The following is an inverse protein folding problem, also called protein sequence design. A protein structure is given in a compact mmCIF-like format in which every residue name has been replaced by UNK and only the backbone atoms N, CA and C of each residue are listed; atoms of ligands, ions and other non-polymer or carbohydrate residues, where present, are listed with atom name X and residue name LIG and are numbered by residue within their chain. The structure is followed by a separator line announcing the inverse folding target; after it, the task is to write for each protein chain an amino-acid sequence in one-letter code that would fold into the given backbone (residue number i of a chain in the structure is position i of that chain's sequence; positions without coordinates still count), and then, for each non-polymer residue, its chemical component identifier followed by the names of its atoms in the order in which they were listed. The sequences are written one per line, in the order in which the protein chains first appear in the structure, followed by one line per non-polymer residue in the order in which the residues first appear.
data_IF_390060222586
#
_entry.id   IF_390060222586
#
_cell.length_a   1.000
_cell.length_b   1.000
_cell.length_c   1.000
_cell.angle_alpha   90.00
_cell.angle_beta   90.00
_cell.angle_gamma   90.00
#
_symmetry.space_group_name_H-M   'P 1'
#
loop_
_entity.id
_entity.type
_entity.pdbx_description
1 polymer ?
#
# COMPACT_ATOMS: atom_id res chain seq x y z
N UNK A 1 28.64 -32.17 -0.28
CA UNK A 1 27.23 -31.30 0.21
C UNK A 1 26.60 -32.14 0.75
N UNK A 2 26.16 -31.58 2.29
CA UNK A 2 25.35 -32.18 2.56
C UNK A 2 23.95 -31.79 2.32
N UNK A 3 23.37 -32.99 1.58
CA UNK A 3 21.93 -32.80 1.32
C UNK A 3 21.09 -32.46 2.16
N UNK A 4 20.37 -30.95 1.64
CA UNK A 4 19.49 -30.42 2.34
C UNK A 4 18.33 -31.77 2.30
N UNK A 5 17.11 -31.35 3.95
CA UNK A 5 16.01 -31.92 3.67
C UNK A 5 14.61 -32.18 2.16
N UNK A 6 15.33 -30.45 2.09
CA UNK A 6 14.24 -30.03 0.54
C UNK A 6 15.08 -29.19 0.35
N UNK A 7 15.34 -29.53 -0.93
CA UNK A 7 15.85 -28.80 -2.15
C UNK A 7 14.92 -28.63 -3.17
N UNK A 8 14.28 -27.08 -3.49
CA UNK A 8 13.69 -26.44 -3.91
C UNK A 8 14.23 -26.19 -5.47
N UNK A 9 13.52 -25.90 -6.48
CA UNK A 9 14.06 -25.83 -7.75
C UNK A 9 12.82 -25.11 -8.62
N UNK A 10 13.49 -24.13 -9.21
CA UNK A 10 13.07 -22.94 -9.84
C UNK A 10 12.69 -23.54 -11.58
N UNK A 11 11.79 -23.69 -11.90
CA UNK A 11 11.85 -24.04 -13.43
C UNK A 11 12.04 -22.80 -14.48
N UNK A 12 11.57 -22.07 -13.90
CA UNK A 12 11.67 -20.36 -15.10
C UNK A 12 10.19 -20.26 -15.47
N UNK A 13 9.68 -19.07 -16.06
CA UNK A 13 8.85 -18.97 -16.66
C UNK A 13 7.69 -19.42 -17.65
N UNK A 14 8.49 -20.19 -18.64
CA UNK A 14 8.17 -21.08 -19.21
C UNK A 14 8.96 -21.62 -20.20
N UNK A 15 9.87 -20.96 -20.86
CA UNK A 15 11.13 -21.36 -21.58
C UNK A 15 12.06 -22.35 -21.32
N UNK A 16 12.27 -23.25 -21.52
CA UNK A 16 13.20 -24.64 -21.36
C UNK A 16 14.99 -23.64 -21.22
N UNK A 17 15.20 -22.75 -21.86
CA UNK A 17 16.43 -21.88 -21.99
C UNK A 17 16.49 -21.15 -20.94
N UNK A 18 15.42 -20.98 -20.40
CA UNK A 18 15.04 -20.38 -19.08
C UNK A 18 15.40 -21.12 -17.49
N UNK A 19 15.30 -22.16 -17.66
CA UNK A 19 15.78 -23.52 -17.00
C UNK A 19 17.71 -23.14 -16.72
N UNK A 20 17.77 -22.98 -15.66
CA UNK A 20 19.50 -22.52 -14.68
C UNK A 20 20.01 -23.90 -15.05
N UNK A 21 21.77 -23.39 -15.39
CA UNK A 21 22.16 -24.24 -15.39
C UNK A 21 22.26 -25.43 -14.10
N UNK A 22 22.40 -24.72 -12.65
CA UNK A 22 21.92 -25.86 -11.72
C UNK A 22 20.56 -25.87 -11.59
N UNK A 23 19.26 -25.85 -11.62
CA UNK A 23 18.56 -26.21 -12.21
C UNK A 23 18.16 -27.55 -12.32
N UNK A 24 19.09 -27.11 -14.10
CA UNK A 24 19.14 -28.68 -14.72
C UNK A 24 20.45 -30.00 -14.75
N UNK A 25 21.24 -29.24 -13.86
CA UNK A 25 22.15 -30.09 -12.98
C UNK A 25 21.46 -30.93 -11.92
N UNK A 26 20.75 -30.15 -10.91
CA UNK A 26 19.93 -30.63 -10.30
C UNK A 26 19.37 -31.86 -10.73
N UNK A 27 18.07 -31.76 -11.28
CA UNK A 27 17.55 -32.33 -12.19
C UNK A 27 17.51 -33.54 -12.52
N UNK A 28 18.61 -33.02 -13.36
CA UNK A 28 20.04 -34.64 -14.37
C UNK A 28 20.36 -35.67 -13.16
N UNK A 29 20.72 -35.14 -11.77
CA UNK A 29 21.38 -35.52 -10.92
C UNK A 29 20.45 -36.59 -10.15
N UNK A 30 19.32 -35.80 -9.59
CA UNK A 30 18.08 -37.03 -9.27
C UNK A 30 17.93 -37.91 -10.43
N UNK A 31 17.25 -37.91 -12.01
CA UNK A 31 17.51 -38.78 -12.40
C UNK A 31 18.10 -39.76 -12.84
N UNK A 32 19.42 -39.64 -12.75
CA UNK A 32 20.63 -40.86 -12.02
C UNK A 32 20.72 -41.26 -11.29
N UNK A 33 19.64 -40.84 -9.92
CA UNK A 33 20.01 -41.17 -9.00
C UNK A 33 18.56 -42.33 -8.80
N UNK A 34 17.68 -42.22 -9.43
CA UNK A 34 16.10 -42.79 -9.59
C UNK A 34 15.19 -42.08 -8.35
N UNK A 35 16.02 -40.66 -8.34
CA UNK A 35 14.87 -40.09 -6.70
C UNK A 35 13.40 -39.38 -7.30
N UNK A 36 12.82 -39.38 -6.50
CA UNK A 36 11.49 -38.70 -7.22
C UNK A 36 11.46 -37.49 -7.20
N UNK A 37 11.32 -36.40 -7.93
CA UNK A 37 10.87 -35.10 -8.18
C UNK A 37 10.03 -34.89 -7.83
N UNK A 38 9.19 -33.67 -7.14
CA UNK A 38 7.58 -33.51 -6.83
C UNK A 38 7.53 -31.84 -7.21
N UNK A 39 6.57 -32.25 -8.42
CA UNK A 39 6.60 -30.76 -9.32
C UNK A 39 4.62 -30.37 -8.49
N UNK A 40 5.04 -28.97 -8.09
CA UNK A 40 3.64 -28.22 -8.09
C UNK A 40 2.93 -28.44 -8.51
N UNK A 41 3.12 -28.33 -9.90
CA UNK A 41 2.33 -28.98 -10.75
C UNK A 41 2.64 -28.95 -12.42
N UNK A 42 2.37 -30.57 -12.91
CA UNK A 42 2.77 -30.67 -14.23
C UNK A 42 2.17 -29.81 -15.48
N UNK A 43 1.26 -28.92 -14.84
CA UNK A 43 0.71 -27.70 -16.28
C UNK A 43 1.62 -26.54 -16.25
N UNK A 44 3.14 -27.01 -16.81
CA UNK A 44 3.92 -25.85 -17.14
C UNK A 44 4.85 -26.49 -18.56
N UNK A 45 5.13 -25.61 -19.35
CA UNK A 45 5.36 -25.81 -20.79
C UNK A 45 7.00 -26.29 -20.69
N UNK A 46 7.50 -26.42 -19.77
CA UNK A 46 9.05 -26.99 -19.59
C UNK A 46 8.83 -28.52 -19.47
N UNK A 47 7.85 -28.74 -18.56
CA UNK A 47 7.72 -30.16 -18.30
C UNK A 47 8.24 -30.94 -19.25
N UNK A 48 7.07 -30.62 -20.65
CA UNK A 48 7.31 -32.14 -21.88
C UNK A 48 8.78 -31.93 -22.31
N UNK A 49 9.01 -30.72 -22.33
CA UNK A 49 10.81 -30.53 -22.83
C UNK A 49 11.82 -31.55 -21.93
N UNK A 50 11.07 -31.13 -20.70
CA UNK A 50 12.07 -31.93 -19.47
C UNK A 50 12.03 -33.30 -19.08
N UNK A 51 10.96 -34.18 -20.00
CA UNK A 51 10.66 -35.44 -20.03
C UNK A 51 11.30 -35.64 -21.14
N UNK A 52 11.18 -35.08 -22.42
CA UNK A 52 11.81 -35.56 -23.42
C UNK A 52 13.17 -35.31 -23.28
N UNK A 53 14.36 -34.65 -22.83
CA UNK A 53 15.50 -34.55 -22.49
C UNK A 53 16.25 -35.04 -21.60
N UNK A 54 15.53 -35.63 -20.65
CA UNK A 54 16.31 -36.16 -19.13
C UNK A 54 14.82 -38.12 -19.02
N UNK A 55 15.08 -38.71 -19.95
CA UNK A 55 14.20 -40.01 -19.96
C UNK A 55 13.75 -40.56 -18.75
N UNK A 56 15.00 -40.91 -17.67
CA UNK A 56 14.80 -41.37 -16.57
C UNK A 56 13.86 -40.52 -15.45
N UNK A 57 13.58 -39.47 -15.81
CA UNK A 57 13.12 -38.43 -14.64
C UNK A 57 11.77 -38.97 -13.82
N UNK A 58 11.87 -38.80 -12.68
CA UNK A 58 10.44 -39.59 -12.05
C UNK A 58 10.15 -38.45 -11.28
N UNK A 59 8.90 -37.97 -11.87
CA UNK A 59 7.79 -36.88 -11.47
C UNK A 59 6.93 -37.56 -11.00
N UNK A 60 6.33 -36.78 -10.12
CA UNK A 60 5.31 -36.94 -8.95
C UNK A 60 4.99 -35.49 -9.03
N UNK A 61 3.75 -35.38 -8.76
CA UNK A 61 2.76 -33.91 -9.18
C UNK A 61 1.72 -34.05 -8.03
N UNK A 62 1.68 -32.50 -7.82
CA UNK A 62 0.38 -32.08 -6.96
C UNK A 62 -0.88 -31.64 -7.33
N UNK A 63 -1.03 -32.42 -8.48
CA UNK A 63 -1.88 -31.65 -9.09
C UNK A 63 -3.22 -32.54 -9.11
N UNK A 64 -3.78 -33.12 -8.24
CA UNK A 64 -4.95 -33.96 -7.88
C UNK A 64 -5.12 -33.10 -6.58
N UNK A 65 -4.32 -32.23 -5.66
CA UNK A 65 -4.84 -31.64 -4.80
C UNK A 65 -5.60 -30.11 -5.41
N UNK A 66 -5.73 -30.07 -6.40
CA UNK A 66 -6.48 -28.73 -7.07
C UNK A 66 -7.00 -29.46 -7.88
N UNK A 67 -8.11 -30.27 -7.67
CA UNK A 67 -9.38 -30.82 -7.71
C UNK A 67 -10.02 -31.12 -6.68
N UNK A 68 -9.19 -31.41 -5.38
CA UNK A 68 -9.84 -32.02 -4.33
C UNK A 68 -9.64 -30.84 -3.11
N UNK A 69 -9.17 -29.86 -3.56
CA UNK A 69 -9.56 -28.39 -2.37
C UNK A 69 -10.33 -27.44 -2.88
N UNK A 70 -10.93 -27.20 -1.79
CA UNK A 70 -12.12 -26.09 -1.85
C UNK A 70 -11.26 -24.23 -2.22
N UNK A 71 -10.12 -24.22 -1.81
CA UNK A 71 -9.49 -22.87 -2.24
C UNK A 71 -7.77 -23.05 -2.11
N UNK A 72 -7.62 -21.86 -2.57
CA UNK A 72 -6.02 -22.00 -2.97
C UNK A 72 -4.93 -21.83 -1.26
N UNK A 73 -5.53 -21.64 -0.17
CA UNK A 73 -4.83 -21.55 1.27
C UNK A 73 -4.90 -23.03 1.32
N UNK A 74 -5.65 -23.66 1.93
CA UNK A 74 -5.44 -25.28 1.93
C UNK A 74 -4.62 -25.91 0.55
N UNK A 75 -5.39 -26.04 -0.58
CA UNK A 75 -4.22 -26.51 -1.45
C UNK A 75 -2.85 -26.39 -0.67
N UNK A 76 -2.10 -25.11 -0.92
CA UNK A 76 -0.48 -24.63 -0.26
C UNK A 76 -0.19 -25.53 0.65
N UNK A 77 -1.06 -25.54 2.04
CA UNK A 77 -1.30 -25.43 2.96
C UNK A 77 -0.52 -27.26 3.17
N UNK A 78 -1.43 -27.89 2.24
CA UNK A 78 -1.84 -29.43 2.14
C UNK A 78 -0.39 -30.10 1.25
N UNK A 79 0.41 -29.03 0.52
CA UNK A 79 1.30 -29.88 -0.26
C UNK A 79 2.70 -29.19 0.45
N UNK A 80 2.69 -28.34 1.29
CA UNK A 80 3.41 -27.85 2.39
C UNK A 80 4.08 -29.16 3.75
N UNK A 81 2.91 -29.42 4.03
CA UNK A 81 2.42 -30.56 4.71
C UNK A 81 3.08 -32.08 4.15
N UNK A 82 2.70 -32.54 3.22
CA UNK A 82 2.93 -33.66 2.69
C UNK A 82 4.70 -33.67 2.28
N UNK A 83 4.84 -32.42 1.06
CA UNK A 83 6.27 -32.32 0.94
C UNK A 83 6.92 -32.24 2.85
N UNK A 84 6.65 -32.05 3.66
CA UNK A 84 7.72 -31.65 5.02
C UNK A 84 7.69 -33.29 5.84
N UNK A 85 6.28 -33.86 5.40
CA UNK A 85 6.41 -35.27 5.82
C UNK A 85 7.44 -36.45 4.90
N UNK A 86 7.03 -36.06 3.90
CA UNK A 86 8.37 -37.13 2.75
C UNK A 86 9.46 -36.70 3.29
N UNK A 87 10.08 -34.97 3.85
CA UNK A 87 11.27 -34.63 3.88
C UNK A 87 11.74 -35.69 5.41
N UNK A 88 10.69 -36.29 6.60
CA UNK A 88 11.49 -36.92 7.43
C UNK A 88 11.57 -38.10 7.12
N UNK A 89 11.32 -38.73 5.41
CA UNK A 89 11.85 -40.08 5.82
C UNK A 89 13.29 -39.99 4.43
N UNK A 90 13.38 -38.69 3.86
CA UNK A 90 14.42 -38.56 3.22
C UNK A 90 14.74 -37.30 2.67
N UNK A 91 15.74 -37.00 1.94
CA UNK A 91 16.02 -35.62 0.88
C UNK A 91 14.93 -36.12 -0.35
N UNK A 92 14.24 -34.75 -0.07
CA UNK A 92 13.59 -34.65 -1.50
C UNK A 92 13.85 -33.40 -2.16
N UNK A 93 13.03 -33.33 -3.46
CA UNK A 93 13.54 -32.47 -4.42
C UNK A 93 11.72 -31.65 -5.00
N UNK A 94 11.65 -29.91 -4.57
CA UNK A 94 10.09 -29.62 -5.27
C UNK A 94 10.63 -29.03 -6.39
N UNK A 95 10.34 -29.13 -7.46
CA UNK A 95 10.18 -28.27 -8.61
C UNK A 95 9.33 -27.44 -8.61
N UNK A 96 8.96 -26.16 -8.69
CA UNK A 96 7.97 -24.75 -8.76
C UNK A 96 7.96 -24.17 -10.20
N UNK A 97 7.57 -23.66 -10.95
CA UNK A 97 7.36 -22.73 -11.55
C UNK A 97 8.15 -21.41 -11.52
N UNK A 98 8.88 -20.59 -12.32
CA UNK A 98 8.93 -19.31 -12.07
C UNK A 98 10.47 -19.77 -10.96
N UNK A 99 10.71 -18.19 -9.86
CA UNK A 99 11.43 -18.49 -8.96
C UNK A 99 11.26 -18.85 -7.59
N UNK A 100 11.48 -20.11 -7.48
CA UNK A 100 10.73 -20.23 -5.50
C UNK A 100 10.44 -18.88 -4.25
N UNK A 101 11.13 -17.82 -4.89
CA UNK A 101 10.54 -17.39 -3.62
C UNK A 101 9.74 -15.76 -4.23
N UNK A 102 9.34 -15.90 -5.55
CA UNK A 102 9.03 -14.52 -6.39
C UNK A 102 7.25 -15.03 -6.58
N UNK A 103 6.63 -15.00 -6.16
CA UNK A 103 4.92 -14.76 -6.29
C UNK A 103 4.72 -16.92 -5.84
N UNK A 104 5.48 -17.78 -5.19
CA UNK A 104 4.91 -18.89 -5.11
C UNK A 104 5.21 -18.83 -3.48
N UNK A 105 3.54 -19.16 -3.31
CA UNK A 105 2.97 -19.58 -1.84
C UNK A 105 3.00 -20.68 -1.37
N UNK A 106 2.90 -21.45 -1.65
CA UNK A 106 3.71 -23.04 -1.44
C UNK A 106 4.92 -23.19 -0.72
N UNK A 107 5.98 -22.14 -1.45
CA UNK A 107 7.07 -22.32 -0.92
C UNK A 107 7.26 -21.38 0.31
N UNK A 108 6.82 -20.40 0.84
CA UNK A 108 7.07 -19.72 2.04
C UNK A 108 5.97 -20.82 3.00
N UNK A 109 5.22 -21.05 2.21
CA UNK A 109 4.81 -22.35 3.79
C UNK A 109 5.46 -23.70 3.86
N UNK A 110 6.07 -23.70 2.89
CA UNK A 110 7.57 -25.40 3.20
C UNK A 110 8.54 -24.56 3.49
N UNK A 111 8.92 -23.11 3.44
CA UNK A 111 10.03 -22.75 4.49
C UNK A 111 9.60 -22.69 5.74
N UNK A 112 8.56 -22.62 5.80
CA UNK A 112 7.90 -21.87 7.66
C UNK A 112 7.41 -23.55 8.02
N UNK A 113 7.18 -24.30 7.89
CA UNK A 113 6.68 -25.77 8.19
C UNK A 113 8.05 -26.44 8.35
N UNK A 114 9.34 -26.67 7.44
CA UNK A 114 10.11 -26.66 7.48
C UNK A 114 11.02 -26.42 8.94
N UNK A 115 11.19 -24.71 9.25
CA UNK A 115 11.79 -23.91 9.93
C UNK A 115 11.42 -24.86 11.45
N UNK A 116 9.62 -24.83 11.54
CA UNK A 116 9.15 -25.54 13.16
C UNK A 116 9.43 -27.54 12.94
N UNK A 117 9.76 -27.60 11.41
CA UNK A 117 10.04 -29.17 12.05
C UNK A 117 11.99 -29.44 12.01
N UNK A 118 12.45 -28.42 11.94
CA UNK A 118 13.70 -28.38 12.27
C UNK A 118 14.40 -28.98 10.94
N UNK A 119 13.79 -28.64 9.40
CA UNK A 119 14.07 -29.25 8.61
C UNK A 119 15.16 -28.36 7.73
N UNK A 120 16.36 -29.02 6.98
CA UNK A 120 16.90 -28.25 6.50
C UNK A 120 16.41 -27.89 4.71
N UNK A 121 16.54 -26.39 4.44
CA UNK A 121 15.98 -26.58 3.24
C UNK A 121 17.19 -25.82 2.11
N UNK A 122 17.40 -26.23 0.91
CA UNK A 122 17.84 -25.49 -0.15
C UNK A 122 16.92 -24.80 -0.94
N UNK A 123 17.32 -23.64 -1.33
CA UNK A 123 17.08 -22.69 -2.82
C UNK A 123 17.72 -23.11 -4.00
N UNK A 124 17.71 -23.50 -5.07
CA UNK A 124 18.02 -23.61 -6.33
C UNK A 124 17.20 -22.74 -7.33
N UNK A 125 17.52 -21.24 -7.28
CA UNK A 125 16.97 -20.18 -8.14
C UNK A 125 16.29 -20.48 -9.44
N UNK A 126 15.70 -20.41 -10.28
CA UNK A 126 14.97 -20.02 -11.74
C UNK A 126 14.80 -18.48 -11.88
N UNK A 127 14.82 -18.41 -13.03
CA UNK A 127 13.98 -16.68 -13.54
C UNK A 127 12.78 -16.94 -13.20
N UNK A 128 12.14 -15.68 -12.89
CA UNK A 128 11.03 -15.28 -12.38
C UNK A 128 10.39 -14.70 -13.52
N UNK A 129 8.73 -14.21 -13.18
CA UNK A 129 8.11 -14.01 -14.75
C UNK A 129 8.10 -12.10 -14.76
N UNK A 130 9.22 -11.76 -13.73
CA UNK A 130 9.68 -10.27 -13.48
C UNK A 130 10.55 -9.92 -15.09
N UNK A 131 11.18 -10.66 -14.91
CA UNK A 131 12.27 -10.40 -16.34
C UNK A 131 11.54 -10.59 -17.70
N UNK A 132 10.99 -11.18 -17.46
CA UNK A 132 10.16 -11.30 -18.44
C UNK A 132 9.07 -9.90 -19.26
N UNK A 133 8.73 -9.87 -18.17
CA UNK A 133 7.79 -8.77 -18.18
C UNK A 133 8.44 -7.58 -18.02
N UNK A 134 9.34 -7.22 -17.91
CA UNK A 134 10.20 -5.92 -17.93
C UNK A 134 10.86 -6.28 -19.47
N UNK A 135 11.24 -7.40 -20.23
CA UNK A 135 11.96 -7.43 -21.50
C UNK A 135 10.63 -6.46 -22.60
N UNK A 136 9.46 -7.39 -22.05
CA UNK A 136 8.30 -6.93 -22.90
C UNK A 136 7.65 -5.28 -23.26
N UNK A 137 8.43 -4.95 -21.82
CA UNK A 137 7.54 -3.58 -21.38
C UNK A 137 9.02 -2.52 -21.73
N UNK A 138 9.76 -3.02 -22.21
CA UNK A 138 11.28 -2.49 -22.41
C UNK A 138 11.30 -1.60 -21.37
N UNK A 139 10.96 -2.54 -19.61
CA UNK A 139 10.99 -1.22 -18.71
C UNK A 139 12.39 -1.86 -17.47
N UNK A 140 13.16 -0.42 -16.87
CA UNK A 140 13.50 -0.44 -15.93
C UNK A 140 13.24 -0.70 -14.68
N UNK A 141 12.96 -1.54 -13.81
CA UNK A 141 12.05 -1.19 -12.41
C UNK A 141 12.86 -0.33 -11.70
N UNK A 142 14.60 -0.01 -11.92
CA UNK A 142 15.14 0.50 -10.99
C UNK A 142 14.85 2.40 -11.50
N UNK A 143 15.11 2.45 -12.72
CA UNK A 143 15.20 3.93 -12.90
C UNK A 143 14.08 4.84 -12.34
N UNK A 144 13.03 4.47 -12.46
CA UNK A 144 12.31 5.18 -11.46
C UNK A 144 11.06 5.14 -10.51
N UNK A 145 12.16 3.60 -9.97
CA UNK A 145 11.36 3.16 -8.62
C UNK A 145 9.74 1.95 -9.05
N UNK A 146 9.82 1.41 -9.85
CA UNK A 146 8.71 0.58 -9.62
C UNK A 146 8.03 -0.39 -8.86
N UNK A 147 7.14 -0.07 -8.18
CA UNK A 147 6.10 -0.59 -7.08
C UNK A 147 5.53 -2.03 -7.99
N UNK A 148 5.99 -2.98 -7.54
CA UNK A 148 5.50 -4.01 -7.10
C UNK A 148 4.38 -4.82 -6.09
N UNK A 149 2.89 -4.89 -6.48
CA UNK A 149 2.17 -5.18 -5.82
C UNK A 149 1.27 -6.21 -6.38
N UNK A 150 0.89 -7.44 -5.29
CA UNK A 150 -0.01 -8.75 -5.47
C UNK A 150 -1.47 -8.03 -5.92
N UNK A 151 -2.28 -8.50 -6.84
CA UNK A 151 -3.78 -8.04 -7.13
C UNK A 151 -4.38 -8.33 -6.16
N UNK A 152 -4.79 -9.67 -5.22
CA UNK A 152 -5.45 -10.01 -4.07
C UNK A 152 -5.13 -8.95 -2.99
N UNK A 153 -3.80 -8.56 -2.33
CA UNK A 153 -3.07 -7.70 -1.59
C UNK A 153 -3.91 -6.22 -1.46
N UNK A 154 -3.75 -6.10 -3.42
CA UNK A 154 -4.45 -4.79 -3.45
C UNK A 154 -6.14 -4.80 -3.46
N UNK A 155 -6.80 -5.77 -3.86
CA UNK A 155 -7.91 -6.00 -3.78
C UNK A 155 -8.41 -6.09 -2.55
N UNK A 156 -7.60 -6.81 -1.44
CA UNK A 156 -8.00 -6.50 -0.11
C UNK A 156 -8.21 -5.43 0.61
N UNK A 157 -7.56 -4.54 0.20
CA UNK A 157 -7.34 -2.49 0.50
C UNK A 157 -8.88 -2.36 0.65
N UNK A 158 -9.41 -1.59 1.45
CA UNK A 158 -10.48 -0.43 1.82
C UNK A 158 -10.23 0.61 0.54
N UNK A 159 -11.21 1.45 -0.01
CA UNK A 159 -10.67 2.76 -0.83
C UNK A 159 -10.00 3.38 0.32
N UNK A 160 -10.00 3.85 1.54
CA UNK A 160 -9.56 4.79 2.02
C UNK A 160 -8.21 4.42 2.80
N UNK A 161 -7.76 2.81 2.44
CA UNK A 161 -6.08 2.42 2.14
C UNK A 161 -5.47 2.25 1.13
N UNK A 162 -6.08 2.92 0.00
CA UNK A 162 -5.23 3.16 -1.11
C UNK A 162 -4.38 3.96 -0.80
N UNK A 163 -4.75 5.54 -0.58
CA UNK A 163 -3.90 6.82 -0.36
C UNK A 163 -2.57 6.34 0.59
N UNK A 164 -1.38 6.32 0.27
CA UNK A 164 -0.41 6.30 0.75
C UNK A 164 0.46 4.85 0.86
N UNK A 165 -0.07 3.33 -0.40
CA UNK A 165 -0.20 2.48 -0.62
C UNK A 165 0.76 2.38 -1.67
N UNK A 166 -0.35 3.18 -2.85
CA UNK A 166 -0.07 3.17 -4.09
C UNK A 166 0.38 4.62 -4.58
N UNK A 167 1.62 4.97 -5.25
CA UNK A 167 2.02 5.98 -5.10
C UNK A 167 2.32 6.46 -7.21
N UNK A 168 1.27 6.81 -7.46
CA UNK A 168 0.52 7.20 -8.71
C UNK A 168 1.43 7.83 -9.58
N UNK A 169 2.78 8.18 -9.58
CA UNK A 169 3.78 8.77 -10.03
C UNK A 169 4.75 7.86 -10.44
N UNK A 170 4.61 6.82 -9.41
CA UNK A 170 5.84 5.61 -10.13
C UNK A 170 5.36 4.60 -11.21
N UNK A 171 5.95 3.99 -11.70
CA UNK A 171 5.20 2.75 -12.50
C UNK A 171 4.92 1.57 -11.44
N UNK A 172 3.82 0.92 -11.85
CA UNK A 172 3.43 0.04 -11.27
C UNK A 172 3.22 -1.33 -11.54
N UNK A 173 3.65 -3.08 -11.14
CA UNK A 173 3.48 -3.51 -11.38
C UNK A 173 2.54 -4.79 -10.88
N UNK A 174 1.18 -4.76 -11.14
CA UNK A 174 -0.40 -5.27 -10.44
C UNK A 174 0.18 -7.12 -10.90
N UNK A 175 0.52 -7.98 -10.03
CA UNK A 175 1.04 -9.33 -10.60
C UNK A 175 -0.39 -10.00 -10.05
N UNK A 176 -0.50 -11.51 -10.76
CA UNK A 176 -1.34 -12.41 -10.37
C UNK A 176 -2.32 -11.94 -10.16
N UNK A 177 -2.87 -11.01 -11.40
CA UNK A 177 -3.84 -10.98 -11.83
C UNK A 177 -5.40 -11.99 -12.56
N UNK A 178 -5.80 -12.39 -11.37
CA UNK A 178 -6.14 -14.20 -11.81
C UNK A 178 -7.35 -14.67 -13.04
N UNK A 179 -7.88 -13.43 -12.22
CA UNK A 179 -9.44 -13.57 -13.42
C UNK A 179 -10.05 -11.89 -13.39
N UNK A 180 -11.33 -12.35 -14.02
CA UNK A 180 -12.03 -10.85 -14.10
C UNK A 180 -12.59 -9.84 -13.19
N UNK A 181 -13.31 -11.17 -11.95
CA UNK A 181 -13.62 -10.50 -10.86
C UNK A 181 -12.47 -9.69 -10.01
N UNK A 182 -10.97 -10.31 -10.10
CA UNK A 182 -10.03 -9.97 -9.39
C UNK A 182 -9.45 -8.89 -9.84
N UNK A 183 -9.38 -9.06 -11.07
CA UNK A 183 -9.45 -7.86 -11.81
C UNK A 183 -10.51 -6.03 -12.16
N UNK A 184 -11.57 -6.64 -11.73
CA UNK A 184 -12.79 -5.82 -11.33
C UNK A 184 -12.34 -4.97 -9.83
N UNK A 185 -11.65 -5.60 -9.11
CA UNK A 185 -11.42 -5.37 -7.83
C UNK A 185 -10.29 -4.31 -7.76
N UNK A 186 -9.74 -5.15 -8.59
CA UNK A 186 -7.86 -3.95 -8.91
C UNK A 186 -8.44 -2.62 -9.27
N UNK A 187 -8.81 -2.69 -10.43
CA UNK A 187 -9.53 -1.64 -11.13
C UNK A 187 -10.30 -0.50 -10.37
N UNK A 188 -11.04 -0.95 -9.39
CA UNK A 188 -11.77 -0.11 -8.34
C UNK A 188 -10.89 0.51 -7.61
N UNK A 189 -10.03 -0.08 -6.87
CA UNK A 189 -8.78 0.49 -6.18
C UNK A 189 -8.12 1.45 -6.90
N UNK A 190 -7.69 0.96 -8.02
CA UNK A 190 -6.96 1.77 -8.91
C UNK A 190 -7.51 3.52 -9.16
N UNK A 191 -8.70 3.14 -9.84
CA UNK A 191 -9.59 4.23 -10.08
C UNK A 191 -9.77 5.52 -8.96
N UNK A 192 -9.21 5.02 -7.40
CA UNK A 192 -9.10 6.33 -6.48
C UNK A 192 -7.93 7.26 -6.69
N UNK A 193 -6.46 6.72 -7.71
CA UNK A 193 -5.48 7.43 -7.88
C UNK A 193 -5.21 7.17 -9.42
N UNK A 194 -5.69 6.68 -10.10
CA UNK A 194 -5.87 7.18 -11.44
C UNK A 194 -6.56 7.65 -11.91
N UNK A 195 -7.15 8.13 -13.18
CA UNK A 195 -8.13 8.09 -14.09
C UNK A 195 -8.51 7.22 -14.60
N UNK A 196 -10.04 7.34 -15.12
CA UNK A 196 -10.69 5.86 -15.97
C UNK A 196 -9.98 5.58 -16.96
N UNK A 197 -9.49 6.51 -17.91
CA UNK A 197 -9.40 6.32 -19.38
C UNK A 197 -7.76 6.02 -18.89
N UNK A 198 -7.04 6.40 -17.88
CA UNK A 198 -5.12 6.18 -17.84
C UNK A 198 -4.91 4.48 -18.80
N UNK A 199 -4.20 5.17 -19.59
CA UNK A 199 -3.54 3.66 -20.45
C UNK A 199 -2.68 2.63 -19.36
N UNK A 200 -3.55 1.81 -19.75
CA UNK A 200 -2.79 0.63 -18.73
C UNK A 200 -2.29 -0.66 -19.99
N UNK A 201 -1.34 -1.51 -19.51
CA UNK A 201 -1.10 -2.65 -20.40
C UNK A 201 -1.13 -3.95 -19.48
N UNK A 202 -1.71 -4.90 -20.44
CA UNK A 202 -2.10 -6.72 -19.65
C UNK A 202 -0.98 -7.28 -20.18
N UNK A 203 -0.20 -7.79 -19.41
CA UNK A 203 1.37 -8.43 -20.11
C UNK A 203 0.46 -10.01 -19.95
N UNK A 204 0.42 -10.62 -20.67
CA UNK A 204 0.26 -12.43 -20.52
C UNK A 204 1.21 -13.43 -20.68
N UNK A 205 1.27 -13.96 -20.39
CA UNK A 205 2.17 -15.18 -20.41
C UNK A 205 3.12 -15.00 -20.66
N UNK A 206 4.29 -13.96 -20.31
CA UNK A 206 5.20 -13.65 -20.14
C UNK A 206 6.45 -14.80 -19.73
N UNK A 207 7.64 -15.19 -20.86
CA UNK A 207 8.16 -16.61 -21.07
C UNK A 207 7.55 -17.37 -21.54
N UNK A 208 6.37 -17.17 -22.22
CA UNK A 208 6.53 -18.46 -23.26
C UNK A 208 5.85 -18.04 -24.24
N UNK A 209 7.27 -18.13 -25.18
CA UNK A 209 7.17 -17.45 -26.27
C UNK A 209 5.97 -17.49 -27.31
N UNK A 210 4.87 -18.56 -27.56
CA UNK A 210 3.99 -18.86 -28.36
C UNK A 210 2.69 -18.23 -28.05
N UNK A 211 2.40 -17.57 -27.10
CA UNK A 211 1.22 -16.79 -26.37
C UNK A 211 1.52 -15.43 -25.07
N UNK A 212 2.83 -15.15 -25.62
CA UNK A 212 2.89 -13.44 -24.73
C UNK A 212 2.70 -12.47 -25.64
N UNK A 213 1.50 -11.95 -25.10
CA UNK A 213 0.58 -11.06 -25.50
C UNK A 213 0.90 -9.60 -24.74
N UNK A 214 0.79 -8.41 -25.12
CA UNK A 214 0.87 -7.10 -24.66
C UNK A 214 -0.50 -6.61 -24.83
N UNK A 215 -1.79 -5.92 -23.90
CA UNK A 215 -2.03 -5.82 -24.52
C UNK A 215 -2.98 -4.37 -23.53
N UNK A 216 -2.79 -3.30 -24.56
CA UNK A 216 -3.06 -2.07 -23.97
C UNK A 216 -4.23 -1.75 -24.43
N UNK A 217 -4.76 -1.11 -23.41
CA UNK A 217 -6.48 -0.79 -22.76
C UNK A 217 -6.72 0.65 -21.89
N UNK A 218 -7.60 1.42 -21.96
CA UNK A 218 -8.21 2.17 -20.36
C UNK A 218 -8.07 1.48 -19.49
N UNK A 219 -8.11 1.98 -18.35
CA UNK A 219 -8.25 1.53 -16.98
C UNK A 219 -9.49 0.74 -16.71
N UNK A 220 -10.39 1.57 -17.17
CA UNK A 220 -12.06 1.61 -17.23
C UNK A 220 -12.14 0.16 -17.59
N UNK A 221 -11.58 -0.41 -18.81
CA UNK A 221 -11.80 -1.72 -19.31
C UNK A 221 -11.15 -3.03 -19.02
N UNK A 222 -10.60 -3.05 -18.09
CA UNK A 222 -9.53 -3.85 -17.57
C UNK A 222 -10.75 -5.16 -17.24
N UNK A 223 -11.85 -5.12 -16.56
CA UNK A 223 -12.66 -6.01 -16.20
C UNK A 223 -13.86 -6.60 -16.96
N UNK A 224 -13.64 -5.84 -18.27
CA UNK A 224 -14.44 -5.89 -19.10
C UNK A 224 -14.43 -6.99 -20.55
N UNK A 225 -12.51 -7.65 -20.46
CA UNK A 225 -12.96 -8.39 -21.06
C UNK A 225 -12.32 -9.96 -20.28
N UNK A 226 -12.17 -10.86 -20.90
CA UNK A 226 -11.77 -12.09 -20.50
C UNK A 226 -9.94 -12.38 -20.55
N UNK A 227 -9.37 -11.63 -20.70
CA UNK A 227 -8.12 -11.47 -20.98
C UNK A 227 -7.04 -12.19 -19.50
N UNK A 228 -7.61 -11.43 -18.71
CA UNK A 228 -7.06 -11.62 -17.53
C UNK A 228 -6.92 -13.34 -16.75
N UNK A 229 -6.03 -13.73 -16.56
CA UNK A 229 -5.35 -14.98 -15.96
C UNK A 229 -4.49 -15.02 -15.12
N UNK A 230 -4.37 -16.45 -14.60
CA UNK A 230 -3.15 -16.70 -13.44
C UNK A 230 -1.39 -16.59 -14.27
N UNK A 231 -1.60 -16.08 -15.40
CA UNK A 231 -0.28 -15.86 -15.84
C UNK A 231 -0.34 -14.28 -16.23
N UNK A 232 -1.04 -13.45 -15.67
CA UNK A 232 -1.53 -11.88 -16.40
C UNK A 232 -1.05 -10.95 -15.13
N UNK A 233 -0.20 -10.06 -15.50
CA UNK A 233 0.46 -8.78 -15.04
C UNK A 233 0.45 -7.40 -15.68
N UNK A 234 -0.96 -6.93 -14.85
CA UNK A 234 -1.00 -5.54 -15.02
C UNK A 234 0.06 -4.54 -14.75
N UNK A 235 0.49 -3.76 -15.95
CA UNK A 235 1.32 -2.64 -15.97
C UNK A 235 0.47 -1.53 -16.06
N UNK A 236 0.72 -0.58 -14.76
CA UNK A 236 0.27 0.68 -14.51
C UNK A 236 1.25 1.98 -14.98
N UNK A 237 1.47 2.61 -16.41
CA UNK A 237 2.61 3.74 -16.57
C UNK A 237 2.73 4.41 -15.15
N UNK A 238 3.34 5.73 -14.77
CA UNK A 238 3.57 6.54 -14.38
C UNK A 238 2.42 7.76 -14.41
N UNK A 239 1.83 8.42 -13.87
CA UNK A 239 0.85 9.55 -14.04
C UNK A 239 1.64 11.02 -13.77
N UNK A 240 1.81 11.77 -14.83
CA UNK A 240 2.77 12.82 -14.13
C UNK A 240 2.42 13.27 -12.96
N UNK A 241 3.15 14.50 -12.32
CA UNK A 241 3.31 14.91 -11.32
C UNK A 241 2.00 15.69 -11.25
N UNK A 242 1.91 16.41 -12.29
CA UNK A 242 0.43 17.94 -11.97
C UNK A 242 -1.16 16.37 -12.61
N UNK A 243 -0.60 15.33 -13.62
CA UNK A 243 -1.94 14.84 -13.40
C UNK A 243 -2.56 13.69 -12.30
N UNK A 244 -1.68 13.48 -11.02
CA UNK A 244 -1.90 12.63 -9.88
C UNK A 244 -2.30 13.77 -8.87
N UNK A 245 -3.68 14.30 -9.53
CA UNK A 245 -4.33 14.96 -8.64
C UNK A 245 -4.80 14.63 -7.10
N UNK A 246 -5.18 13.22 -7.20
CA UNK A 246 -5.84 12.77 -5.69
C UNK A 246 -4.99 12.10 -4.76
N UNK A 247 -3.80 13.10 -4.79
CA UNK A 247 -2.92 12.64 -4.09
C UNK A 247 -1.62 13.94 -3.27
N UNK A 248 -1.85 13.79 -1.56
CA UNK A 248 -1.15 14.89 -1.36
C UNK A 248 0.35 15.59 -1.91
N UNK A 249 0.74 14.67 -2.01
CA UNK A 249 2.59 14.96 -2.93
C UNK A 249 2.27 15.49 -3.73
N UNK A 250 1.50 16.01 -5.09
CA UNK A 250 0.68 16.90 -5.47
C UNK A 250 0.48 18.01 -5.26
N UNK A 251 0.27 18.20 -4.02
CA UNK A 251 -0.29 19.47 -3.53
C UNK A 251 0.86 20.19 -2.92
N UNK A 252 1.86 18.89 -2.60
CA UNK A 252 3.26 19.71 -1.59
C UNK A 252 3.99 20.00 -3.01
N UNK A 253 4.03 19.50 -4.76
CA UNK A 253 4.85 19.92 -5.13
C UNK A 253 4.38 21.06 -5.67
N UNK A 254 2.95 21.00 -6.04
CA UNK A 254 2.56 22.33 -6.64
C UNK A 254 2.87 23.91 -6.02
N UNK A 255 2.48 23.89 -3.93
CA UNK A 255 2.82 24.97 -3.72
C UNK A 255 4.04 24.97 -3.50
N UNK A 256 5.17 24.41 -3.22
CA UNK A 256 6.43 24.26 -3.52
C UNK A 256 6.91 25.09 -4.95
N UNK A 257 6.48 24.20 -6.41
CA UNK A 257 7.11 25.12 -7.67
C UNK A 257 6.05 25.93 -7.85
N UNK A 258 5.14 26.33 -6.92
CA UNK A 258 4.45 27.96 -7.36
C UNK A 258 5.32 29.23 -6.47
N UNK A 259 5.63 29.25 -5.26
CA UNK A 259 7.04 29.38 -4.83
C UNK A 259 8.18 29.14 -4.87
N UNK A 260 8.51 28.46 -6.05
CA UNK A 260 10.43 28.76 -6.31
C UNK A 260 10.61 30.04 -7.08
N UNK A 261 12.18 29.84 -7.01
CA UNK A 261 12.75 31.08 -7.66
C UNK A 261 13.20 30.55 -9.19
N UNK A 262 13.79 30.82 -10.11
CA UNK A 262 13.05 32.04 -10.58
C UNK A 262 11.56 32.28 -11.10
N UNK A 263 11.37 31.06 -11.53
CA UNK A 263 9.99 31.04 -12.37
C UNK A 263 8.83 30.36 -11.61
N UNK A 264 8.18 30.75 -10.55
CA UNK A 264 7.37 30.47 -9.67
C UNK A 264 6.56 31.66 -10.13
N UNK A 265 5.46 31.64 -8.71
CA UNK A 265 4.30 32.69 -9.48
C UNK A 265 4.91 34.18 -8.71
N UNK A 266 4.69 35.24 -9.52
CA UNK A 266 5.44 36.47 -8.50
C UNK A 266 4.48 36.54 -7.46
N UNK A 267 3.46 36.54 -6.96
CA UNK A 267 2.05 36.56 -6.20
C UNK A 267 2.22 36.21 -4.47
N UNK A 268 2.45 34.14 -5.14
CA UNK A 268 2.59 33.06 -4.41
C UNK A 268 3.99 33.77 -3.57
N UNK A 269 5.32 33.79 -4.16
CA UNK A 269 6.09 33.97 -3.47
C UNK A 269 6.91 35.08 -2.77
N UNK A 270 5.68 36.07 -2.78
CA UNK A 270 5.54 37.60 -1.96
C UNK A 270 4.52 37.15 -0.69
N UNK A 271 4.30 35.88 -0.56
CA UNK A 271 2.95 36.00 0.86
C UNK A 271 4.28 35.46 1.74
N UNK A 272 3.94 35.78 3.05
CA UNK A 272 4.28 35.60 4.50
C UNK A 272 3.22 34.71 5.45
N UNK A 273 3.38 34.43 6.37
CA UNK A 273 2.40 33.97 7.62
C UNK A 273 1.62 34.87 7.56
N UNK A 274 2.15 36.17 7.46
CA UNK A 274 1.26 37.62 8.13
C UNK A 274 -0.02 37.75 6.95
N UNK A 275 1.02 37.99 5.64
CA UNK A 275 -0.19 38.11 4.46
C UNK A 275 -1.41 37.09 4.09
N UNK A 276 -1.32 36.05 4.91
CA UNK A 276 -1.60 34.43 4.54
C UNK A 276 -2.87 34.24 5.56
N UNK A 277 -2.92 35.42 7.01
CA UNK A 277 -3.78 35.23 7.54
C UNK A 277 -5.30 35.55 7.40
N UNK A 278 -5.29 36.62 7.02
CA UNK A 278 -6.97 36.30 6.09
C UNK A 278 -7.11 35.75 4.89
N UNK A 279 -6.61 35.00 4.72
CA UNK A 279 -6.67 33.91 3.60
C UNK A 279 -7.34 32.62 4.97
N UNK A 280 -6.39 32.33 5.88
CA UNK A 280 -7.12 31.60 6.60
C UNK A 280 -8.47 31.64 7.14
N UNK A 281 -8.67 32.92 7.80
CA UNK A 281 -10.03 33.21 8.25
C UNK A 281 -11.31 33.13 6.82
N UNK A 282 -10.90 33.61 5.77
CA UNK A 282 -12.44 33.69 4.59
C UNK A 282 -12.46 32.27 4.65
N UNK A 283 -11.25 31.23 4.21
CA UNK A 283 -11.67 29.65 3.90
C UNK A 283 -12.59 29.06 4.71
N UNK A 284 -11.94 29.56 6.37
CA UNK A 284 -12.24 28.82 7.29
C UNK A 284 -14.35 29.28 7.49
N UNK A 285 -14.46 30.38 7.01
CA UNK A 285 -15.77 30.98 6.99
C UNK A 285 -16.75 30.14 6.08
N UNK A 286 -16.33 30.18 4.79
CA UNK A 286 -16.43 29.66 3.56
C UNK A 286 -17.01 27.92 3.90
N UNK A 287 -15.80 27.64 4.69
CA UNK A 287 -16.15 25.76 5.20
C UNK A 287 -17.23 25.91 6.18
N UNK A 288 -17.54 26.63 6.80
CA UNK A 288 -18.80 26.99 7.62
C UNK A 288 -20.11 27.71 7.59
N UNK A 289 -19.96 28.40 6.22
CA UNK A 289 -21.18 28.48 5.50
C UNK A 289 -21.93 27.11 4.32
N UNK A 290 -20.66 26.58 3.96
CA UNK A 290 -20.64 25.09 2.70
C UNK A 290 -21.54 24.53 3.92
N UNK A 291 -21.11 24.32 5.21
CA UNK A 291 -21.77 23.47 6.21
C UNK A 291 -23.31 23.86 6.82
N UNK A 292 -23.41 24.93 6.67
CA UNK A 292 -24.80 25.43 7.21
C UNK A 292 -25.77 25.48 5.74
N UNK A 293 -25.33 25.25 4.57
CA UNK A 293 -26.03 25.14 3.64
C UNK A 293 -26.44 23.99 3.16
N UNK A 294 -25.79 22.84 3.70
CA UNK A 294 -25.80 21.62 3.65
C UNK A 294 -24.72 21.57 2.00
N UNK A 295 -23.92 22.20 1.56
CA UNK A 295 -23.82 21.97 0.31
C UNK A 295 -22.00 21.02 0.57
N UNK A 296 -22.31 19.77 0.10
CA UNK A 296 -21.45 18.79 -0.21
C UNK A 296 -20.07 19.17 -1.44
N UNK A 297 -20.59 19.99 -2.18
CA UNK A 297 -19.63 19.94 -3.45
C UNK A 297 -18.81 20.95 -2.77
N UNK A 298 -19.66 22.29 -2.33
CA UNK A 298 -19.00 23.52 -1.78
C UNK A 298 -18.08 23.32 -0.78
N UNK A 299 -18.46 22.31 0.05
CA UNK A 299 -17.94 22.11 1.38
C UNK A 299 -16.07 21.32 0.95
N UNK A 300 -16.61 20.37 -0.19
CA UNK A 300 -15.13 19.97 -0.27
C UNK A 300 -14.12 21.15 -1.12
N UNK A 301 -14.81 21.64 -2.08
CA UNK A 301 -13.84 22.60 -2.26
C UNK A 301 -13.22 23.57 -1.41
N UNK A 302 -13.73 24.07 -0.39
CA UNK A 302 -13.65 25.17 1.02
C UNK A 302 -12.93 24.35 1.72
N UNK A 303 -12.46 22.72 1.67
CA UNK A 303 -11.36 22.16 2.21
C UNK A 303 -10.83 22.23 1.66
N UNK A 304 -10.51 22.29 0.71
CA UNK A 304 -9.40 22.29 -0.52
C UNK A 304 -8.04 23.47 0.01
N UNK A 305 -9.35 24.99 -0.05
CA UNK A 305 -8.61 25.76 -0.02
C UNK A 305 -8.03 26.11 1.84
N UNK A 306 -9.09 25.95 2.19
CA UNK A 306 -8.32 25.79 4.22
C UNK A 306 -6.59 24.68 3.56
N UNK A 307 -7.20 23.83 3.29
CA UNK A 307 -5.99 23.03 3.35
C UNK A 307 -4.79 23.33 2.22
N UNK A 308 -5.12 24.04 1.31
CA UNK A 308 -3.69 24.77 0.74
C UNK A 308 -3.36 26.26 1.47
N UNK A 309 -4.05 26.63 2.55
CA UNK A 309 -3.33 27.31 3.47
C UNK A 309 -1.96 26.63 4.63
N UNK A 310 -2.62 25.51 4.63
CA UNK A 310 -1.54 24.42 6.02
C UNK A 310 -0.37 24.30 4.70
N UNK A 311 -0.41 23.93 3.29
CA UNK A 311 0.57 23.64 2.85
C UNK A 311 1.09 25.32 2.06
N UNK A 312 0.76 26.09 2.31
CA UNK A 312 1.69 27.50 1.90
C UNK A 312 2.40 27.92 2.63
N UNK A 313 1.96 27.56 4.27
CA UNK A 313 2.69 28.32 6.17
C UNK A 313 3.40 26.65 5.59
N UNK A 314 3.54 25.88 5.34
CA UNK A 314 4.36 24.84 5.77
C UNK A 314 5.76 24.99 4.95
N UNK A 315 5.46 25.04 3.63
CA UNK A 315 6.19 25.78 2.58
C UNK A 315 7.22 26.79 3.00
N UNK A 316 6.53 27.85 3.20
CA UNK A 316 7.06 29.25 3.53
C UNK A 316 7.66 28.94 4.75
N UNK A 317 7.44 28.12 6.07
CA UNK A 317 8.42 27.72 6.99
C UNK A 317 9.51 26.76 6.31
N UNK A 318 9.65 25.65 5.69
CA UNK A 318 10.55 25.04 4.43
C UNK A 318 11.49 25.73 4.25
N UNK A 319 10.78 27.19 4.25
CA UNK A 319 11.93 27.91 2.96
C UNK A 319 12.99 28.94 4.04
N UNK A 320 12.42 28.99 4.91
CA UNK A 320 13.51 30.03 6.68
C UNK A 320 13.98 28.44 7.22
N UNK A 321 13.67 27.50 6.98
CA UNK A 321 14.41 26.41 7.42
C UNK A 321 13.75 26.18 9.28
N UNK A 322 12.39 26.23 9.33
CA UNK A 322 11.92 26.13 10.51
C UNK A 322 11.22 24.84 10.81
N UNK A 323 10.37 24.66 10.20
CA UNK A 323 9.40 23.39 10.06
C UNK A 323 9.25 22.91 8.59
N UNK A 324 8.45 22.04 8.36
CA UNK A 324 8.17 21.57 7.23
C UNK A 324 6.60 20.50 7.18
N UNK A 325 5.98 20.77 6.25
CA UNK A 325 4.47 19.88 6.17
C UNK A 325 4.94 18.56 7.25
N UNK A 326 6.05 17.55 7.10
CA UNK A 326 6.27 16.88 7.83
C UNK A 326 5.88 16.87 9.15
N UNK A 327 6.13 17.71 9.38
CA UNK A 327 6.48 17.87 11.05
C UNK A 327 4.75 18.35 11.50
N UNK A 328 4.31 19.28 10.20
CA UNK A 328 2.51 19.39 10.66
C UNK A 328 1.64 18.21 10.59
N UNK A 329 2.53 17.20 10.30
CA UNK A 329 1.66 16.18 10.42
C UNK A 329 1.75 15.34 11.48
N UNK A 330 3.22 14.82 12.03
CA UNK A 330 3.88 14.42 12.90
C UNK A 330 3.57 14.81 14.11
N UNK A 331 3.16 16.10 14.55
CA UNK A 331 2.63 16.98 15.48
C UNK A 331 1.34 16.56 15.58
N UNK A 332 0.16 16.96 14.90
CA UNK A 332 -1.00 16.33 14.56
C UNK A 332 -1.29 15.14 14.75
N UNK A 333 -0.73 14.00 14.18
CA UNK A 333 -0.66 12.46 14.38
C UNK A 333 -0.08 12.09 15.65
N UNK A 334 1.05 12.69 16.17
CA UNK A 334 1.78 12.07 17.61
C UNK A 334 0.42 12.41 18.45
N UNK A 335 -0.38 13.83 18.87
CA UNK A 335 -1.56 14.63 19.32
C UNK A 335 -2.44 13.57 19.49
N UNK A 336 -3.12 13.07 18.04
CA UNK A 336 -4.09 12.43 18.27
C UNK A 336 -4.20 10.96 18.61
N UNK A 337 -3.03 10.31 18.15
CA UNK A 337 -2.66 8.87 19.36
C UNK A 337 -2.77 9.25 20.29
N UNK A 338 -2.25 10.02 21.15
CA UNK A 338 -1.89 10.83 22.74
C UNK A 338 -3.06 10.75 23.26
N UNK A 339 -4.08 10.93 22.61
CA UNK A 339 -5.44 11.84 22.89
C UNK A 339 -6.33 10.90 22.64
N UNK A 340 -5.90 9.77 22.17
CA UNK A 340 -7.20 8.30 21.73
C UNK A 340 -6.22 7.25 22.51
N UNK A 341 -6.49 7.07 23.95
CA UNK A 341 -5.43 5.79 24.23
C UNK A 341 -6.82 5.15 24.31
N UNK A 342 -7.90 5.32 24.22
CA UNK A 342 -9.00 4.27 23.91
C UNK A 342 -9.21 3.47 22.32
N UNK A 343 -8.58 3.77 21.71
CA UNK A 343 -8.42 3.60 20.16
C UNK A 343 -6.87 3.06 20.28
N UNK A 344 -5.67 3.54 20.56
CA UNK A 344 -4.51 3.31 20.53
C UNK A 344 -3.58 2.88 21.56
N UNK A 345 -4.64 2.68 22.43
CA UNK A 345 -3.77 2.21 23.68
C UNK A 345 -4.53 1.37 24.35
N UNK A 346 -4.88 0.85 25.81
CA UNK A 346 -5.22 -0.18 26.37
C UNK A 346 -6.85 0.31 27.43
N UNK A 347 -6.65 1.48 27.34
CA UNK A 347 -7.78 2.38 28.12
C UNK A 347 -9.17 1.88 27.91
N UNK A 348 -9.84 1.74 28.66
CA UNK A 348 -11.37 1.16 27.83
C UNK A 348 -12.09 2.18 28.57
N UNK A 349 -12.70 2.57 27.77
CA UNK A 349 -13.85 3.64 27.72
C UNK A 349 -16.20 3.53 27.65
N UNK A 350 -16.55 3.45 28.41
CA UNK A 350 -17.94 2.87 27.99
C UNK A 350 -18.88 3.79 27.50
N UNK A 351 -18.15 5.39 27.35
CA UNK A 351 -19.48 6.25 26.93
C UNK A 351 -18.69 7.54 26.05
N UNK A 352 -19.07 8.51 25.73
CA UNK A 352 -18.66 9.77 25.26
C UNK A 352 -18.22 10.50 26.13
N UNK A 353 -19.04 10.49 27.31
CA UNK A 353 -18.58 11.26 28.29
C UNK A 353 -17.14 11.14 29.24
N UNK A 354 -17.19 9.90 29.30
CA UNK A 354 -15.18 9.17 29.95
C UNK A 354 -14.83 9.54 28.51
N UNK A 355 -14.70 9.50 27.28
CA UNK A 355 -13.82 10.10 26.21
C UNK A 355 -13.73 11.60 26.84
N UNK A 356 -14.72 12.71 26.92
CA UNK A 356 -14.28 14.09 27.32
C UNK A 356 -13.55 14.20 28.54
N UNK A 357 -14.00 13.61 29.82
CA UNK A 357 -13.24 13.76 30.68
C UNK A 357 -11.43 13.12 30.35
N UNK A 358 -11.05 11.85 29.99
CA UNK A 358 -10.39 11.49 29.77
C UNK A 358 -9.43 12.53 28.98
N UNK A 359 -9.57 13.12 27.90
CA UNK A 359 -9.65 14.25 27.12
C UNK A 359 -8.99 15.57 27.65
N UNK A 360 -9.74 15.88 28.62
CA UNK A 360 -9.67 16.84 29.18
C UNK A 360 -8.22 16.78 30.68
N UNK A 361 -8.13 15.34 30.80
CA UNK A 361 -6.99 15.37 31.94
C UNK A 361 -5.48 15.01 31.15
N UNK A 362 -6.13 14.30 30.16
CA UNK A 362 -4.52 14.31 28.85
C UNK A 362 -4.19 15.75 28.60
N UNK A 363 -4.68 16.56 28.39
CA UNK A 363 -4.94 18.16 27.61
C UNK A 363 -4.02 18.99 29.00
N UNK A 364 -4.90 18.71 30.29
CA UNK A 364 -4.08 18.84 31.34
C UNK A 364 -2.54 18.38 31.86
N UNK A 365 -2.33 17.51 31.49
CA UNK A 365 -1.21 16.74 31.93
C UNK A 365 0.04 17.07 30.85
N UNK A 366 -0.27 17.54 29.47
CA UNK A 366 0.54 17.95 28.24
C UNK A 366 1.23 19.41 28.93
N UNK A 367 0.16 20.26 29.56
CA UNK A 367 0.40 21.79 29.33
C UNK A 367 1.67 22.07 31.15
N UNK A 368 1.29 20.84 32.13
CA UNK A 368 2.18 20.49 33.26
C UNK A 368 3.95 20.40 32.36
N UNK A 369 3.76 19.34 31.61
CA UNK A 369 4.03 18.97 30.76
C UNK A 369 5.48 20.19 29.77
N UNK A 370 4.49 21.12 29.30
CA UNK A 370 5.03 21.52 28.82
C UNK A 370 5.60 23.18 29.78
N UNK A 371 5.32 23.00 31.19
CA UNK A 371 5.67 24.19 32.29
C UNK A 371 4.87 25.04 32.20
N UNK A 372 3.41 24.80 32.00
CA UNK A 372 2.92 25.71 32.34
C UNK A 372 2.13 25.73 32.95
N UNK A 373 2.25 26.65 34.46
CA UNK A 373 1.76 26.44 35.77
C UNK A 373 -0.05 26.70 35.69
N UNK A 374 -1.06 25.43 35.25
CA UNK A 374 -1.95 25.34 35.34
C UNK A 374 -2.62 25.64 36.61
N UNK A 375 -2.25 25.75 38.17
CA UNK A 375 -3.18 26.30 39.12
C UNK A 375 -2.89 27.71 38.84
N UNK A 376 -2.43 28.56 38.20
CA UNK A 376 -2.39 29.83 38.26
C UNK A 376 -3.29 30.20 37.52
N UNK A 377 -4.09 29.43 36.25
CA UNK A 377 -4.87 30.08 34.95
C UNK A 377 -6.52 30.13 35.36
N UNK A 378 -6.67 31.49 35.15
CA UNK A 378 -8.25 31.47 34.90
C UNK A 378 -9.15 30.33 34.02
N UNK A 379 -10.21 30.03 34.67
CA UNK A 379 -11.36 29.43 33.82
C UNK A 379 -11.57 30.42 32.09
N UNK A 380 -11.79 31.29 32.44
CA UNK A 380 -11.64 32.44 31.14
C UNK A 380 -10.13 32.47 30.46
N UNK A 381 -9.19 32.11 30.63
CA UNK A 381 -8.05 32.21 30.19
C UNK A 381 -8.54 30.98 28.77
N UNK A 382 -7.39 31.05 27.54
CA UNK A 382 -7.86 30.03 26.56
C UNK A 382 -9.14 30.76 25.71
N UNK A 383 -9.81 31.76 25.54
CA UNK A 383 -10.57 32.10 24.85
C UNK A 383 -9.60 33.05 23.90
N UNK A 384 -9.28 32.25 22.35
CA UNK A 384 -8.71 33.12 21.32
C UNK A 384 -9.05 34.61 21.15
N UNK A 385 -8.12 35.36 21.31
CA UNK A 385 -8.54 36.86 21.34
C UNK A 385 -8.49 37.20 19.62
N UNK A 386 -8.23 36.37 18.75
CA UNK A 386 -8.52 36.69 17.54
C UNK A 386 -9.91 36.24 16.34
N UNK A 387 -10.62 35.37 17.58
CA UNK A 387 -12.18 34.82 17.30
C UNK A 387 -12.65 36.48 17.32
N UNK A 388 -14.07 36.54 16.27
CA UNK A 388 -14.55 37.68 16.60
C UNK A 388 -15.38 37.67 18.01
N UNK A 389 -15.93 38.99 18.48
CA UNK A 389 -16.20 39.19 19.47
C UNK A 389 -16.90 39.02 20.21
N UNK A 390 -18.04 38.59 19.56
CA UNK A 390 -19.44 37.76 19.82
C UNK A 390 -19.36 36.60 20.36
N UNK A 391 -18.31 35.27 19.29
CA UNK A 391 -17.80 34.09 19.68
C UNK A 391 -17.26 34.54 21.09
N UNK A 392 -16.38 35.53 21.04
CA UNK A 392 -15.58 35.47 22.75
C UNK A 392 -16.58 35.35 23.58
N UNK A 393 -17.09 36.35 23.33
CA UNK A 393 -18.42 36.19 24.60
C UNK A 393 -19.15 35.39 24.71
N UNK A 394 -20.07 34.57 23.73
CA UNK A 394 -20.31 33.42 23.73
C UNK A 394 -19.59 32.74 24.77
N UNK A 395 -18.35 32.59 24.43
CA UNK A 395 -17.25 31.43 24.95
C UNK A 395 -16.90 31.79 26.33
N UNK A 396 -16.90 33.41 26.57
CA UNK A 396 -16.91 33.50 28.12
C UNK A 396 -18.10 33.14 28.93
N UNK A 397 -19.32 33.41 28.38
CA UNK A 397 -20.35 33.32 29.13
C UNK A 397 -20.83 31.68 29.21
N UNK A 398 -19.80 30.41 28.23
CA UNK A 398 -20.15 29.23 28.39
C UNK A 398 -19.56 29.23 29.34
N UNK A 399 -18.04 29.71 29.60
CA UNK A 399 -16.77 28.92 30.37
C UNK A 399 -17.54 29.34 31.95
N UNK A 400 -18.23 30.30 31.86
CA UNK A 400 -18.56 31.23 33.65
C UNK A 400 -19.52 30.31 33.86
N UNK A 401 -20.87 29.99 32.97
CA UNK A 401 -21.84 29.17 33.52
C UNK A 401 -21.43 27.68 33.67
N UNK A 402 -20.44 26.90 32.92
CA UNK A 402 -20.05 25.67 34.01
C UNK A 402 -19.29 25.97 35.42
N UNK A 403 -18.99 26.85 35.61
CA UNK A 403 -18.51 27.36 37.36
C UNK A 403 -19.75 27.61 37.60
N UNK A 404 -20.76 27.77 37.34
CA UNK A 404 -22.57 28.05 38.17
C UNK A 404 -22.20 29.19 38.51
N UNK A 405 -21.58 30.55 37.13
CA UNK A 405 -22.15 31.83 37.05
C UNK A 405 -23.01 31.71 36.51
N UNK A 406 -24.58 32.12 37.16
CA UNK A 406 -25.08 32.98 36.45
C UNK A 406 -25.70 34.50 36.65
N UNK A 407 -25.83 35.03 35.65
CA UNK A 407 -26.27 36.84 35.81
C UNK A 407 -27.91 37.16 36.18
N UNK A 408 -27.52 37.75 37.64
CA UNK A 408 -29.02 37.88 38.85
C UNK A 408 -29.74 38.41 37.82
N UNK A 409 -29.93 39.27 37.19
CA UNK A 409 -30.32 39.56 36.10
C UNK A 409 -29.79 40.21 34.86
N UNK A 410 -30.81 40.44 33.68
CA UNK A 410 -29.95 41.14 32.33
C UNK A 410 -30.43 41.99 32.62
N UNK A 411 -29.45 43.19 32.24
CA UNK A 411 -29.21 44.75 32.16
C UNK A 411 -29.29 45.39 30.78
#
# INVERSE_FOLDING_TARGET
MTDAAITIVGLGPGSIDDLTLEASRVLTQAASAGQTIYFRTTIHPTVEVLKHDIPDVRIESFDRLYDESENWTTLYQQIAEELCEFATQGPIIYAVPGHPLIGEISVQLVLKLARERLLSTRIVSGLSFIEPVCNLLELDPFNSGAQLVDATNLAALTLDEVAGKIIPTLPLLVVQVYNRRLASEVKLILGECYPDEWPVKLVRAAGVDADETVIEMPLYELDRNNFANHLSTLYVPPVGELSALRVPETLRYITMRLRREPDGCPWDRKQTHQSLTKYVIEETYEVVEALEENNMQKLAEELGDLLLQVYLHAEIARQDGDFSIGDVFEQVDAKLIRRHPHIFGDVEVNDAGQVVQNWEAIKRQERVSAGVDVQSESVLDRVPQSTPALIVSQEYQKRAAKTGFEFATVQ
#
